data_IF_519862226279
#
_entry.id   IF_519862226279
#
_cell.length_a   1.000
_cell.length_b   1.000
_cell.length_c   1.000
_cell.angle_alpha   90.00
_cell.angle_beta   90.00
_cell.angle_gamma   90.00
#
_symmetry.space_group_name_H-M   'P 1'
#
loop_
_entity.id
_entity.type
_entity.pdbx_description
1 polymer ?
#
# COMPACT_ATOMS: atom_id res chain seq x y z
N UNK A 1 3.67 -16.81 2.58
CA UNK A 1 3.95 -15.01 3.45
C UNK A 1 2.83 -14.71 3.88
N UNK A 2 2.33 -13.78 4.55
CA UNK A 2 0.88 -13.82 5.13
C UNK A 2 1.26 -11.96 4.18
N UNK A 3 0.11 -11.93 3.56
CA UNK A 3 -0.15 -10.47 2.73
C UNK A 3 -0.31 -9.62 3.86
N UNK A 4 -1.24 -9.89 4.85
CA UNK A 4 -1.00 -8.92 5.94
C UNK A 4 -0.03 -8.10 6.47
N UNK A 5 0.91 -9.26 6.52
CA UNK A 5 2.16 -8.84 7.23
C UNK A 5 3.61 -8.29 6.25
N UNK A 6 3.03 -8.46 5.02
CA UNK A 6 3.77 -7.77 3.86
C UNK A 6 3.06 -6.60 3.98
N UNK A 7 1.69 -6.18 3.60
CA UNK A 7 1.15 -4.69 3.82
C UNK A 7 1.59 -3.97 4.88
N UNK A 8 1.64 -4.58 5.98
CA UNK A 8 2.16 -3.40 7.44
C UNK A 8 3.42 -3.26 7.54
N UNK A 9 4.36 -3.77 6.77
CA UNK A 9 5.81 -3.68 6.83
C UNK A 9 5.92 -2.09 5.79
N UNK A 10 5.11 -2.66 4.85
CA UNK A 10 5.33 -1.48 3.14
C UNK A 10 4.52 -0.42 3.88
N UNK A 11 3.51 -0.18 4.62
CA UNK A 11 2.11 0.97 5.37
C UNK A 11 3.11 1.29 5.82
N UNK A 12 4.21 1.11 7.02
CA UNK A 12 4.67 1.84 7.78
C UNK A 12 5.63 3.29 7.48
N UNK A 13 6.42 2.85 6.30
CA UNK A 13 7.01 3.76 5.54
C UNK A 13 6.38 5.15 5.01
N UNK A 14 5.42 4.77 4.50
CA UNK A 14 3.80 5.57 3.78
C UNK A 14 3.52 6.31 4.89
N UNK A 15 2.73 5.55 6.16
CA UNK A 15 2.47 6.04 8.01
C UNK A 15 3.97 7.22 8.61
N UNK A 16 4.82 7.10 8.27
CA UNK A 16 5.99 8.00 8.81
C UNK A 16 5.65 9.33 7.67
N UNK A 17 6.16 9.02 6.51
CA UNK A 17 6.04 10.13 5.37
C UNK A 17 4.78 11.15 5.25
N UNK A 18 3.60 10.36 5.61
CA UNK A 18 2.02 11.62 5.82
C UNK A 18 2.15 11.66 7.10
N UNK A 19 3.03 11.12 8.21
CA UNK A 19 2.84 12.07 9.13
C UNK A 19 3.95 13.09 9.56
N UNK A 20 5.11 12.89 8.90
CA UNK A 20 6.34 14.23 8.52
C UNK A 20 5.46 15.63 8.20
N UNK A 21 4.50 14.67 6.55
CA UNK A 21 4.38 16.19 5.92
C UNK A 21 2.67 16.45 6.88
N UNK A 22 2.20 16.08 7.47
CA UNK A 22 1.45 16.37 8.45
C UNK A 22 1.53 17.46 9.58
N UNK A 23 2.72 17.01 9.76
CA UNK A 23 3.53 17.75 11.00
C UNK A 23 3.79 19.14 10.32
N UNK A 24 4.73 19.30 9.36
CA UNK A 24 4.88 20.25 8.93
C UNK A 24 3.71 21.33 8.46
N UNK A 25 3.04 20.48 7.86
CA UNK A 25 1.48 21.44 7.49
C UNK A 25 1.03 21.99 8.77
N UNK A 26 0.63 21.00 10.16
CA UNK A 26 0.63 22.20 11.28
C UNK A 26 1.35 22.91 11.98
N UNK A 27 3.02 22.86 11.37
CA UNK A 27 3.32 23.80 12.14
C UNK A 27 3.62 25.12 11.03
N UNK A 28 3.13 24.89 9.65
CA UNK A 28 2.40 25.67 9.01
C UNK A 28 1.40 26.89 10.13
N UNK A 29 0.67 26.43 10.09
CA UNK A 29 -0.48 27.07 10.96
C UNK A 29 -1.66 27.35 10.15
N UNK A 30 -1.86 28.60 9.95
CA UNK A 30 -2.56 29.24 9.52
C UNK A 30 -2.17 30.58 8.53
N UNK A 31 -0.78 29.91 8.40
CA UNK A 31 -0.26 30.37 6.92
C UNK A 31 -1.17 30.58 5.67
N UNK A 32 -0.85 31.43 4.53
CA UNK A 32 -1.66 31.11 3.10
C UNK A 32 -0.41 30.69 2.43
N UNK A 33 0.64 30.23 2.67
CA UNK A 33 1.38 29.88 1.99
C UNK A 33 2.44 28.68 2.71
N UNK A 34 2.79 27.83 2.72
CA UNK A 34 3.35 26.72 3.01
C UNK A 34 4.17 26.43 1.70
N UNK A 35 5.71 26.49 2.51
CA UNK A 35 7.22 26.48 2.06
C UNK A 35 7.43 25.18 2.13
N UNK A 36 7.33 23.70 1.26
CA UNK A 36 7.16 22.27 1.76
C UNK A 36 8.88 21.77 0.52
N UNK A 37 9.78 21.38 1.03
CA UNK A 37 10.74 21.00 0.89
C UNK A 37 10.81 19.50 -0.55
N UNK A 38 10.94 19.92 -1.84
CA UNK A 38 10.56 19.47 -2.84
C UNK A 38 11.19 18.40 -3.18
N UNK A 39 12.40 17.37 -2.54
CA UNK A 39 12.39 16.36 -2.27
C UNK A 39 11.62 15.62 -1.23
N UNK A 40 11.71 16.31 -0.16
CA UNK A 40 10.01 15.66 0.98
C UNK A 40 9.05 15.10 -0.08
N UNK A 41 8.29 15.85 -0.53
CA UNK A 41 7.28 15.50 -1.24
C UNK A 41 7.24 14.88 -2.03
N UNK A 42 8.52 14.83 -3.10
CA UNK A 42 9.07 13.54 -4.01
C UNK A 42 9.25 12.06 -3.44
N UNK A 43 9.58 12.32 -2.44
CA UNK A 43 9.59 11.08 -1.51
C UNK A 43 8.23 10.30 -1.35
N UNK A 44 7.54 11.06 -0.63
CA UNK A 44 5.97 11.04 -0.06
C UNK A 44 5.34 10.33 -1.40
N UNK A 45 5.48 11.14 -2.77
CA UNK A 45 5.07 10.76 -3.58
C UNK A 45 5.24 9.41 -4.60
N UNK A 46 6.80 9.12 -4.80
CA UNK A 46 7.07 7.88 -5.31
C UNK A 46 6.80 6.53 -3.89
N UNK A 47 7.16 7.13 -2.54
CA UNK A 47 6.49 5.96 -1.77
C UNK A 47 5.41 5.67 -1.51
N UNK A 48 4.57 6.58 -2.03
CA UNK A 48 2.81 6.20 -2.11
C UNK A 48 2.63 5.76 -3.33
N UNK A 49 3.20 5.46 -4.58
CA UNK A 49 3.34 5.02 -5.98
C UNK A 49 3.90 3.68 -5.55
N UNK A 50 5.04 3.26 -5.32
CA UNK A 50 4.61 2.11 -4.47
C UNK A 50 4.02 1.13 -4.17
N UNK A 51 3.67 1.78 -3.11
CA UNK A 51 2.57 1.17 -2.28
C UNK A 51 1.64 0.51 -2.95
N UNK A 52 0.94 1.44 -3.86
CA UNK A 52 -0.34 1.46 -4.75
C UNK A 52 0.73 0.05 -5.76
N UNK A 53 1.14 0.28 -6.38
CA UNK A 53 1.81 -1.06 -7.56
C UNK A 53 1.42 -2.25 -6.40
N UNK A 54 2.44 -2.48 -5.35
CA UNK A 54 2.47 -3.49 -4.47
C UNK A 54 1.34 -3.95 -4.14
N UNK A 55 0.29 -2.99 -3.62
CA UNK A 55 -1.06 -3.68 -3.31
C UNK A 55 -1.73 -3.75 -4.44
N UNK A 56 -1.88 -3.25 -5.89
CA UNK A 56 -2.77 -4.15 -6.71
C UNK A 56 -1.90 -5.45 -6.92
N UNK A 57 -0.69 -5.58 -7.26
CA UNK A 57 -0.07 -6.85 -6.95
C UNK A 57 -0.18 -7.74 -6.05
N UNK A 58 -0.44 -7.33 -5.10
CA UNK A 58 -0.86 -8.45 -3.83
C UNK A 58 -2.55 -8.70 -4.09
N UNK A 59 -3.45 -7.75 -4.58
CA UNK A 59 -4.82 -8.25 -4.94
C UNK A 59 -5.10 -9.41 -6.15
N UNK A 60 -3.88 -8.99 -7.25
CA UNK A 60 -4.30 -9.91 -8.35
C UNK A 60 -3.47 -11.52 -7.90
N UNK A 61 -2.70 -11.62 -7.29
CA UNK A 61 -2.72 -12.25 -6.42
C UNK A 61 -3.50 -13.44 -5.46
N UNK A 62 -4.15 -12.36 -4.67
CA UNK A 62 -5.12 -13.09 -3.90
C UNK A 62 -6.24 -13.47 -4.98
N UNK A 63 -6.70 -13.03 -5.96
CA UNK A 63 -7.70 -13.29 -6.95
C UNK A 63 -7.11 -14.76 -7.68
N UNK A 64 -6.02 -14.71 -7.90
CA UNK A 64 -5.51 -16.03 -8.29
C UNK A 64 -5.21 -17.10 -7.29
N UNK A 65 -5.08 -17.02 -6.07
CA UNK A 65 -4.99 -17.66 -5.55
C UNK A 65 -6.54 -18.17 -5.33
N UNK A 66 -7.11 -17.54 -4.90
CA UNK A 66 -8.88 -17.83 -5.03
C UNK A 66 -9.75 -18.95 -5.91
N UNK A 67 -9.37 -18.60 -7.45
CA UNK A 67 -9.16 -19.38 -8.75
C UNK A 67 -8.56 -20.74 -8.59
N UNK A 68 -7.66 -20.65 -7.85
CA UNK A 68 -6.70 -22.14 -7.83
C UNK A 68 -7.17 -23.02 -7.13
N UNK A 69 -7.71 -21.85 -5.82
CA UNK A 69 -8.60 -23.37 -4.84
C UNK A 69 -9.94 -23.92 -5.13
N UNK A 70 -10.23 -22.99 -6.20
CA UNK A 70 -12.00 -23.31 -6.64
C UNK A 70 -11.72 -23.96 -7.70
N UNK A 71 -10.92 -24.21 -8.42
CA UNK A 71 -10.33 -25.26 -9.71
C UNK A 71 -10.15 -26.41 -8.68
N UNK A 72 -9.72 -26.27 -7.84
CA UNK A 72 -8.79 -27.86 -7.02
C UNK A 72 -10.31 -28.42 -6.48
N UNK A 73 -10.68 -27.95 -5.52
CA UNK A 73 -12.20 -28.46 -5.25
C UNK A 73 -13.12 -28.69 -6.14
N UNK A 74 -13.14 -28.11 -7.29
CA UNK A 74 -14.13 -28.72 -8.48
C UNK A 74 -13.60 -30.03 -8.92
N UNK A 75 -12.28 -30.08 -9.29
CA UNK A 75 -12.00 -31.26 -9.70
C UNK A 75 -12.25 -32.56 -8.78
N UNK A 76 -12.03 -32.21 -7.19
CA UNK A 76 -12.15 -33.33 -6.27
C UNK A 76 -13.29 -33.85 -6.18
N UNK A 77 -14.45 -32.78 -6.13
CA UNK A 77 -16.19 -33.66 -6.42
C UNK A 77 -16.26 -34.10 -7.71
N UNK A 78 -15.72 -34.05 -9.02
CA UNK A 78 -16.02 -34.74 -9.69
C UNK A 78 -15.59 -36.19 -9.92
N UNK A 79 -14.80 -36.93 -9.08
CA UNK A 79 -14.08 -38.31 -8.93
C UNK A 79 -14.62 -38.89 -8.11
N UNK A 80 -15.76 -38.62 -7.51
CA UNK A 80 -16.74 -39.26 -6.37
C UNK A 80 -18.13 -40.01 -7.31
#
# INVERSE_FOLDING_TARGET
MDAAKYIDRRLHPVRVAIGLLSHELELAGSESMVTIDKDMLRSVVETTMLFVEDFDRSIGKLREKSNKHFVNTAAATKVG
#
